data_IF_682241475097
#
_entry.id   IF_682241475097
#
_cell.length_a   1.000
_cell.length_b   1.000
_cell.length_c   1.000
_cell.angle_alpha   90.00
_cell.angle_beta   90.00
_cell.angle_gamma   90.00
#
_symmetry.space_group_name_H-M   'P 1'
#
loop_
_entity.id
_entity.type
_entity.pdbx_description
1 polymer ?
#
# COMPACT_ATOMS: atom_id res chain seq x y z
N UNK A 1 -12.44 25.62 -1.26
CA UNK A 1 -11.94 24.91 -1.97
C UNK A 1 -10.39 24.05 -1.41
N UNK A 2 -11.18 22.91 -1.36
CA UNK A 2 -9.58 22.01 -1.10
C UNK A 2 -8.34 22.17 -2.09
N UNK A 3 -7.39 22.47 -1.28
CA UNK A 3 -6.02 22.44 -1.93
C UNK A 3 -5.75 21.49 -2.65
N UNK A 4 -5.75 21.44 -3.82
CA UNK A 4 -4.71 20.45 -4.59
C UNK A 4 -3.67 20.08 -4.41
N UNK A 5 -3.17 19.25 -3.79
CA UNK A 5 -1.55 18.82 -3.59
C UNK A 5 -1.25 18.32 -4.41
N UNK A 6 0.20 19.21 -4.95
CA UNK A 6 1.07 19.41 -5.97
C UNK A 6 1.38 17.41 -6.01
N UNK A 7 0.60 17.19 -7.45
CA UNK A 7 1.47 15.65 -7.66
C UNK A 7 1.73 16.61 -9.17
N UNK A 8 3.10 16.05 -9.43
CA UNK A 8 3.63 16.44 -10.68
C UNK A 8 2.75 15.74 -11.89
N UNK A 9 2.37 16.72 -12.59
CA UNK A 9 1.30 16.56 -13.45
C UNK A 9 1.95 15.63 -14.88
N UNK A 10 3.15 15.45 -14.89
CA UNK A 10 3.63 14.47 -16.01
C UNK A 10 3.86 13.14 -15.38
N UNK A 11 4.23 12.79 -14.20
CA UNK A 11 3.86 11.67 -13.15
C UNK A 11 2.81 11.16 -13.37
N UNK A 12 1.93 11.70 -13.52
CA UNK A 12 0.19 11.65 -13.49
C UNK A 12 0.00 11.40 -15.25
N UNK A 13 0.20 12.09 -16.19
CA UNK A 13 0.04 11.71 -17.17
C UNK A 13 0.74 10.37 -17.74
N UNK A 14 2.25 9.97 -17.23
CA UNK A 14 2.61 9.15 -17.66
C UNK A 14 2.12 7.58 -16.82
N UNK A 15 1.62 7.68 -16.08
CA UNK A 15 0.67 6.77 -14.88
C UNK A 15 -0.27 6.50 -16.12
N UNK A 16 -1.22 7.88 -16.07
CA UNK A 16 -2.68 7.52 -16.61
C UNK A 16 -2.80 6.80 -17.90
N UNK A 17 -1.73 7.04 -18.58
CA UNK A 17 -1.71 7.18 -20.23
C UNK A 17 -1.10 5.52 -20.23
N UNK A 18 -0.41 5.17 -19.42
CA UNK A 18 0.18 3.88 -19.51
C UNK A 18 -1.64 2.43 -18.89
N UNK A 19 -1.99 3.33 -17.90
CA UNK A 19 -3.09 2.59 -17.15
C UNK A 19 -4.36 2.23 -18.77
N UNK A 20 -4.76 3.55 -19.43
CA UNK A 20 -5.10 3.00 -20.30
C UNK A 20 -4.72 2.38 -21.60
N UNK A 21 -3.81 2.18 -21.60
CA UNK A 21 -3.03 1.76 -23.29
C UNK A 21 -3.21 0.03 -22.76
N UNK A 22 -2.72 -0.51 -20.93
CA UNK A 22 -2.94 -1.59 -20.54
C UNK A 22 -4.52 -2.34 -20.49
N UNK A 23 -5.30 -1.52 -20.32
CA UNK A 23 -6.54 -1.45 -20.20
C UNK A 23 -7.36 -2.18 -21.72
N UNK A 24 -6.86 -1.46 -22.79
CA UNK A 24 -7.04 -1.31 -23.78
C UNK A 24 -6.51 -2.47 -24.92
N UNK A 25 -5.82 -3.22 -23.63
CA UNK A 25 -5.02 -4.27 -25.08
C UNK A 25 -5.46 -5.86 -24.51
N UNK A 26 -5.70 -6.54 -25.56
CA UNK A 26 -5.99 -8.01 -25.45
C UNK A 26 -5.01 -8.59 -24.29
N UNK A 27 -5.89 -9.68 -23.35
CA UNK A 27 -5.00 -10.12 -22.19
C UNK A 27 -3.95 -11.20 -23.26
N UNK A 28 -2.69 -10.69 -22.45
CA UNK A 28 -1.91 -12.05 -23.62
C UNK A 28 -2.21 -13.38 -22.98
N UNK A 29 -2.52 -14.29 -23.36
CA UNK A 29 -2.79 -16.01 -22.80
C UNK A 29 -1.25 -15.89 -22.14
N UNK A 30 -0.64 -15.83 -21.44
CA UNK A 30 0.03 -16.69 -20.76
C UNK A 30 0.24 -16.39 -19.59
N UNK A 31 0.06 -17.83 -18.85
CA UNK A 31 -0.20 -18.06 -17.49
C UNK A 31 -1.14 -17.41 -16.50
N UNK A 32 -2.66 -16.95 -16.97
CA UNK A 32 -3.99 -17.70 -15.82
C UNK A 32 -4.98 -17.00 -16.78
N UNK A 33 -6.16 -17.68 -16.52
CA UNK A 33 -7.19 -17.44 -17.27
C UNK A 33 -8.10 -16.77 -16.20
N UNK A 34 -8.74 -16.15 -16.95
CA UNK A 34 -10.14 -15.64 -16.84
C UNK A 34 -10.33 -14.63 -15.37
N UNK A 35 -9.69 -14.74 -14.38
CA UNK A 35 -9.82 -14.36 -13.06
C UNK A 35 -8.95 -12.65 -12.31
N UNK A 36 -8.04 -12.75 -13.60
CA UNK A 36 -6.72 -11.66 -13.55
C UNK A 36 -7.35 -10.28 -14.12
N UNK A 37 -8.45 -10.20 -15.25
CA UNK A 37 -8.76 -8.99 -16.47
C UNK A 37 -9.95 -8.15 -15.03
N UNK A 38 -10.06 -8.61 -13.58
CA UNK A 38 -10.66 -7.67 -12.48
C UNK A 38 -10.03 -7.28 -11.72
N UNK A 39 -8.47 -7.87 -11.34
CA UNK A 39 -7.98 -7.57 -10.58
C UNK A 39 -5.87 -6.38 -10.35
N UNK A 40 -6.56 -5.19 -11.59
CA UNK A 40 -5.93 -3.90 -12.02
C UNK A 40 -6.51 -2.83 -11.50
N UNK A 41 -5.86 -2.32 -10.36
CA UNK A 41 -5.60 -1.27 -9.30
C UNK A 41 -5.40 -1.41 -7.63
N UNK A 42 -4.52 -1.72 -7.30
CA UNK A 42 -4.49 -2.41 -5.73
C UNK A 42 -4.19 -0.53 -4.53
N UNK A 43 -4.62 -0.58 -3.97
CA UNK A 43 -4.23 0.94 -2.97
C UNK A 43 -4.02 0.53 -2.02
N UNK A 44 -3.02 1.17 -0.87
CA UNK A 44 -2.26 1.04 0.27
C UNK A 44 -3.13 1.44 1.12
N UNK A 45 -3.01 1.57 2.70
CA UNK A 45 -3.90 2.48 3.64
C UNK A 45 -4.29 3.25 3.34
N UNK A 46 -4.65 4.51 3.81
CA UNK A 46 -5.79 5.50 3.89
C UNK A 46 -6.22 6.32 2.41
N UNK A 47 -5.37 5.67 1.28
CA UNK A 47 -4.85 6.78 0.22
C UNK A 47 -6.19 6.59 -0.88
N UNK A 48 -6.86 8.00 -0.36
CA UNK A 48 -8.13 8.57 -0.88
C UNK A 48 -8.22 8.27 -2.35
N UNK A 49 -9.36 8.41 -3.05
CA UNK A 49 -9.79 8.72 -4.21
C UNK A 49 -10.40 8.99 -4.69
N UNK A 50 -11.85 9.89 -3.61
CA UNK A 50 -12.32 10.98 -3.90
C UNK A 50 -11.87 12.14 -3.49
N UNK A 51 -11.59 13.07 -4.79
CA UNK A 51 -11.33 14.47 -5.32
C UNK A 51 -9.81 14.12 -5.64
N UNK A 52 -9.55 12.97 -5.67
CA UNK A 52 -8.07 12.83 -6.53
C UNK A 52 -8.15 11.66 -7.83
N UNK A 53 -9.42 11.23 -8.10
CA UNK A 53 -9.41 10.92 -9.12
C UNK A 53 -8.99 10.87 -10.64
N UNK A 54 -8.59 12.39 -10.82
CA UNK A 54 -7.56 12.72 -11.87
C UNK A 54 -6.34 12.21 -11.77
N UNK A 55 -5.51 12.42 -10.36
CA UNK A 55 -4.26 11.79 -10.32
C UNK A 55 -3.75 10.58 -10.21
N UNK A 56 -4.59 9.49 -9.40
CA UNK A 56 -4.70 8.17 -9.05
C UNK A 56 -5.59 7.30 -9.19
N UNK A 57 -6.28 7.36 -10.42
CA UNK A 57 -7.24 6.78 -11.00
C UNK A 57 -8.35 6.36 -10.23
N UNK A 58 -9.61 6.31 -10.53
CA UNK A 58 -10.50 6.05 -9.93
C UNK A 58 -10.90 4.55 -9.91
N UNK A 59 -10.13 3.81 -10.02
CA UNK A 59 -10.76 2.26 -9.64
C UNK A 59 -10.00 1.36 -8.90
N UNK A 60 -10.49 0.38 -8.11
CA UNK A 60 -9.60 -0.30 -6.69
C UNK A 60 -10.48 -1.54 -7.34
N UNK A 61 -9.45 -2.34 -6.56
CA UNK A 61 -9.78 -3.95 -6.93
C UNK A 61 -9.27 -4.53 -5.66
N UNK A 62 -8.48 -4.00 -5.06
CA UNK A 62 -8.00 -4.57 -3.96
C UNK A 62 -6.98 -3.11 -3.28
N UNK A 63 -7.83 -3.14 -2.16
CA UNK A 63 -6.78 -2.43 -0.54
C UNK A 63 -6.71 -2.88 0.17
N UNK A 64 -5.20 -2.90 0.38
CA UNK A 64 -4.39 -3.59 1.28
C UNK A 64 -4.04 -2.71 2.60
N UNK A 65 -4.76 -2.95 3.82
CA UNK A 65 -4.51 -2.16 4.37
C UNK A 65 -4.56 -3.03 6.23
N UNK A 66 -4.24 -1.97 7.43
CA UNK A 66 -3.89 -2.52 8.43
C UNK A 66 -4.76 -1.67 9.37
N UNK A 67 -5.56 -1.83 10.73
CA UNK A 67 -6.44 -1.11 11.31
C UNK A 67 -6.05 0.33 11.08
N UNK A 68 -4.74 0.97 11.90
CA UNK A 68 -4.96 2.17 11.96
C UNK A 68 -4.51 3.01 10.63
N UNK A 69 -4.14 1.99 9.63
CA UNK A 69 -4.09 2.77 8.17
C UNK A 69 -5.78 2.43 7.31
N UNK A 70 -6.48 2.17 8.22
CA UNK A 70 -7.65 1.71 7.23
C UNK A 70 -8.57 3.48 6.71
N UNK A 71 -9.09 3.61 5.71
CA UNK A 71 -9.83 4.83 5.57
C UNK A 71 -11.14 4.59 6.64
N UNK A 72 -10.88 5.93 7.27
CA UNK A 72 -12.17 6.17 8.10
C UNK A 72 -13.70 6.51 7.28
N UNK A 73 -13.56 7.45 6.02
CA UNK A 73 -14.98 7.50 5.27
C UNK A 73 -15.25 6.28 4.86
N UNK A 74 -16.74 5.95 4.67
CA UNK A 74 -17.49 4.94 3.88
C UNK A 74 -17.03 5.49 2.51
N UNK A 75 -16.90 6.25 2.14
CA UNK A 75 -16.48 6.79 0.95
C UNK A 75 -15.52 6.44 -0.27
N UNK A 76 -14.45 5.94 0.49
CA UNK A 76 -13.63 5.39 0.21
C UNK A 76 -13.24 3.81 0.11
N UNK A 77 -14.75 2.67 0.67
CA UNK A 77 -15.01 1.61 -0.09
C UNK A 77 -15.89 1.43 -1.13
N UNK A 78 -15.50 0.69 -1.95
CA UNK A 78 -16.33 0.56 -3.21
C UNK A 78 -16.53 -1.23 -3.03
N UNK A 79 -17.81 -1.03 -3.41
CA UNK A 79 -18.66 -3.05 -3.54
C UNK A 79 -17.70 -3.68 -3.97
N UNK A 80 -16.99 -3.14 -4.74
CA UNK A 80 -16.28 -4.56 -5.88
C UNK A 80 -14.61 -4.76 -5.46
N UNK A 81 -14.67 -4.04 -4.06
CA UNK A 81 -13.02 -4.10 -3.63
C UNK A 81 -13.13 -5.08 -2.87
N UNK A 82 -11.71 -6.33 -2.87
CA UNK A 82 -11.37 -6.72 -2.13
C UNK A 82 -10.46 -5.87 -1.06
N UNK A 83 -10.76 -6.35 0.31
CA UNK A 83 -10.53 -5.69 1.71
C UNK A 83 -9.35 -6.69 1.92
N UNK A 84 -8.27 -6.31 2.28
CA UNK A 84 -7.18 -7.37 3.00
C UNK A 84 -6.59 -6.77 3.68
N UNK A 85 -6.78 -7.55 4.71
CA UNK A 85 -6.31 -6.83 6.34
C UNK A 85 -4.93 -7.59 6.51
N UNK A 86 -4.04 -6.70 6.62
CA UNK A 86 -2.41 -6.98 7.07
C UNK A 86 -2.32 -6.56 8.58
N UNK A 87 -1.86 -7.88 8.89
CA UNK A 87 -2.70 -7.83 10.77
C UNK A 87 -1.13 -7.95 11.36
N UNK A 88 -0.55 -7.08 12.08
CA UNK A 88 1.05 -7.20 12.85
C UNK A 88 0.58 -7.38 14.21
N UNK A 89 -0.59 -7.07 15.07
CA UNK A 89 -0.23 -7.74 16.84
C UNK A 89 -1.64 -7.74 16.88
N UNK A 90 -1.77 -8.86 17.85
CA UNK A 90 -3.17 -9.49 18.41
C UNK A 90 -4.47 -8.71 18.54
N UNK A 91 -4.19 -7.62 18.56
CA UNK A 91 -5.81 -6.59 18.71
C UNK A 91 -6.16 -6.38 17.33
N UNK A 92 -5.54 -6.41 15.73
CA UNK A 92 -5.63 -6.53 14.48
C UNK A 92 -6.84 -7.71 14.44
N UNK A 93 -6.65 -8.45 14.93
CA UNK A 93 -7.94 -10.12 14.97
C UNK A 93 -9.20 -9.21 15.49
N UNK A 94 -9.12 -8.46 16.77
CA UNK A 94 -10.22 -8.20 17.07
C UNK A 94 -10.69 -7.16 16.48
N UNK A 95 -10.05 -6.03 16.00
CA UNK A 95 -10.75 -5.32 15.56
C UNK A 95 -11.25 -5.90 14.25
N UNK A 96 -10.07 -6.91 13.34
CA UNK A 96 -10.98 -7.47 11.97
C UNK A 96 -12.19 -8.23 12.20
N UNK A 97 -12.45 -8.97 13.26
CA UNK A 97 -13.51 -9.80 13.74
C UNK A 97 -15.25 -8.58 13.82
N UNK A 98 -14.70 -7.54 14.50
CA UNK A 98 -15.68 -6.70 15.06
C UNK A 98 -16.00 -6.07 13.43
N UNK A 99 -15.10 -5.62 12.61
CA UNK A 99 -15.27 -4.67 11.17
C UNK A 99 -16.80 -5.69 10.35
N UNK A 100 -15.83 -7.08 10.41
CA UNK A 100 -16.56 -7.94 9.56
C UNK A 100 -17.84 -8.58 10.10
N UNK A 101 -18.14 -8.66 11.30
CA UNK A 101 -19.32 -8.82 11.94
C UNK A 101 -20.03 -7.77 12.45
N UNK A 102 -19.45 -6.53 11.77
CA UNK A 102 -20.41 -5.38 12.28
C UNK A 102 -21.08 -5.07 13.38
N UNK A 103 -19.72 -5.24 14.30
CA UNK A 103 -19.67 -5.10 15.74
C UNK A 103 -19.58 -4.13 16.02
N UNK A 104 -19.36 -3.66 17.77
CA UNK A 104 -18.57 -2.28 18.40
C UNK A 104 -17.67 -3.15 19.16
N UNK A 105 -16.40 -2.60 18.26
CA UNK A 105 -15.15 -2.98 19.25
C UNK A 105 -14.93 -2.57 20.27
N UNK A 106 -14.71 -3.07 21.53
CA UNK A 106 -14.78 -2.66 22.98
C UNK A 106 -13.23 -1.56 23.11
N UNK A 107 -14.00 -0.58 24.10
CA UNK A 107 -13.59 0.67 24.39
C UNK A 107 -11.80 0.38 25.02
N UNK A 108 -11.63 -0.94 25.88
CA UNK A 108 -10.32 -1.30 25.80
C UNK A 108 -9.31 -1.86 25.30
N UNK A 109 -9.91 -2.54 24.08
CA UNK A 109 -8.97 -2.96 22.71
C UNK A 109 -8.88 -1.41 21.72
N UNK A 110 -9.44 -0.25 21.84
CA UNK A 110 -8.97 0.91 21.22
C UNK A 110 -8.01 1.41 21.45
N UNK A 111 -7.73 1.29 22.71
CA UNK A 111 -6.54 1.74 23.09
C UNK A 111 -5.25 1.45 23.46
N UNK A 112 -4.99 -0.10 22.20
CA UNK A 112 -3.51 -0.54 21.97
C UNK A 112 -3.40 -0.13 20.56
N UNK A 113 -4.50 0.88 20.08
CA UNK A 113 -4.05 1.06 18.67
C UNK A 113 -3.60 3.31 18.97
N UNK A 114 -2.54 3.13 18.12
CA UNK A 114 -1.57 4.29 18.01
C UNK A 114 -2.56 5.54 17.64
N UNK A 115 -3.58 5.59 16.84
CA UNK A 115 -4.44 5.91 16.27
C UNK A 115 -5.78 5.89 16.16
N UNK A 116 -6.56 6.54 15.98
CA UNK A 116 -8.33 6.10 15.51
C UNK A 116 -8.33 5.19 14.56
N UNK A 117 -8.97 3.73 14.75
CA UNK A 117 -9.42 2.65 13.67
C UNK A 117 -10.49 3.08 13.25
N UNK A 118 -10.99 2.77 11.43
CA UNK A 118 -12.35 2.36 11.69
C UNK A 118 -13.04 1.60 12.06
N UNK A 119 -14.94 2.05 12.53
CA UNK A 119 -15.32 1.17 13.71
C UNK A 119 -16.24 0.81 12.81
N UNK A 120 -16.10 0.86 11.47
CA UNK A 120 -17.39 0.16 10.16
C UNK A 120 -16.86 -0.13 8.67
N UNK A 121 -16.11 -0.94 8.11
CA UNK A 121 -16.19 -1.11 6.68
C UNK A 121 -17.15 -1.54 5.91
N UNK A 122 -18.23 -1.03 5.60
CA UNK A 122 -19.46 -1.01 4.51
C UNK A 122 -18.77 -2.07 3.11
N UNK A 123 -18.51 -3.24 3.60
CA UNK A 123 -18.27 -4.17 2.93
C UNK A 123 -18.55 -5.69 3.52
N UNK A 124 -19.11 -6.24 2.51
CA UNK A 124 -19.91 -7.74 2.88
C UNK A 124 -18.68 -8.74 3.62
N UNK A 125 -18.75 -9.73 4.33
CA UNK A 125 -17.67 -10.25 4.64
C UNK A 125 -17.13 -11.32 3.59
N UNK A 126 -17.43 -11.32 2.30
CA UNK A 126 -17.00 -12.14 1.16
C UNK A 126 -15.81 -11.41 0.71
N UNK A 127 -15.80 -10.32 1.33
CA UNK A 127 -14.64 -9.37 0.07
C UNK A 127 -13.80 -9.07 0.81
N UNK A 128 -13.52 -9.79 2.24
CA UNK A 128 -12.42 -9.72 3.24
C UNK A 128 -11.74 -10.85 2.96
N UNK A 129 -10.25 -10.26 2.88
CA UNK A 129 -9.39 -11.58 3.57
C UNK A 129 -7.63 -11.24 3.99
N UNK A 130 -7.42 -12.29 4.53
CA UNK A 130 -6.03 -11.84 5.45
C UNK A 130 -5.18 -12.11 4.58
N UNK A 131 -4.19 -11.23 4.36
CA UNK A 131 -2.69 -11.40 3.82
C UNK A 131 -1.89 -12.22 4.83
N UNK A 132 -1.46 -13.44 3.93
CA UNK A 132 -0.59 -14.76 4.53
C UNK A 132 0.57 -14.30 5.12
N UNK A 133 0.70 -13.99 6.73
CA UNK A 133 1.97 -13.72 7.16
C UNK A 133 3.29 -13.78 6.84
N UNK A 134 3.26 -15.52 5.44
CA UNK A 134 4.41 -15.87 5.34
C UNK A 134 5.03 -14.86 4.38
N UNK A 135 3.90 -14.26 3.22
CA UNK A 135 4.65 -13.00 2.44
C UNK A 135 4.90 -11.55 3.25
N UNK A 136 4.56 -11.27 4.46
CA UNK A 136 5.29 -10.28 5.16
C UNK A 136 7.05 -10.98 5.72
N UNK A 137 6.99 -11.90 5.85
CA UNK A 137 8.29 -13.25 6.48
C UNK A 137 9.16 -13.07 5.18
N UNK A 138 8.76 -13.45 4.21
CA UNK A 138 9.69 -13.29 3.02
C UNK A 138 9.77 -12.00 2.57
N UNK A 139 9.14 -11.23 2.64
CA UNK A 139 9.73 -9.97 1.87
C UNK A 139 10.72 -9.12 3.10
N UNK A 140 10.65 -9.60 4.40
CA UNK A 140 11.22 -9.01 5.47
C UNK A 140 12.53 -10.14 5.46
N UNK A 141 12.49 -10.93 5.60
CA UNK A 141 14.13 -11.82 5.41
C UNK A 141 14.73 -12.21 4.26
N UNK A 142 13.86 -12.98 3.49
CA UNK A 142 14.39 -13.91 2.10
C UNK A 142 14.86 -12.69 1.37
N UNK A 143 14.08 -11.06 1.13
CA UNK A 143 14.56 -10.18 0.08
C UNK A 143 14.51 -9.45 0.17
N UNK A 144 14.58 -8.59 1.56
CA UNK A 144 15.26 -7.06 2.06
C UNK A 144 16.19 -7.62 2.65
N UNK A 145 16.30 -9.03 3.55
CA UNK A 145 17.35 -9.52 4.57
C UNK A 145 17.62 -8.70 5.66
N UNK A 146 16.57 -8.31 5.99
CA UNK A 146 16.48 -7.40 7.58
C UNK A 146 17.29 -8.65 8.82
N UNK A 147 17.27 -8.18 9.95
CA UNK A 147 17.60 -9.21 10.75
C UNK A 147 16.78 -9.40 11.87
N UNK A 148 16.41 -10.59 12.23
CA UNK A 148 15.57 -11.19 12.71
C UNK A 148 15.26 -10.75 14.40
N UNK A 149 13.79 -10.43 14.49
CA UNK A 149 13.85 -9.55 15.80
C UNK A 149 14.51 -10.08 16.63
N UNK A 150 15.75 -9.14 17.65
CA UNK A 150 16.59 -9.73 18.70
C UNK A 150 15.68 -8.80 19.99
N UNK A 151 15.45 -9.40 21.43
CA UNK A 151 15.12 -8.83 22.21
C UNK A 151 16.03 -8.11 22.51
N UNK A 152 15.62 -6.50 22.09
CA UNK A 152 16.55 -5.40 22.72
C UNK A 152 15.70 -5.11 24.21
N UNK A 153 16.39 -4.61 25.10
CA UNK A 153 16.59 -3.65 26.25
C UNK A 153 16.08 -2.42 25.82
N UNK A 154 16.67 -2.01 24.42
CA UNK A 154 16.12 -0.41 24.20
C UNK A 154 16.42 -0.36 22.76
N UNK A 155 14.87 0.48 22.16
CA UNK A 155 15.23 0.31 20.58
C UNK A 155 14.31 -0.82 19.69
N UNK A 156 13.27 -0.01 18.76
CA UNK A 156 12.71 -1.10 17.86
C UNK A 156 13.93 -1.66 16.83
N UNK A 157 13.58 -2.93 16.67
CA UNK A 157 14.54 -3.25 15.02
C UNK A 157 13.58 -2.32 13.70
N UNK A 158 14.71 -2.28 12.75
CA UNK A 158 14.30 -1.74 11.59
C UNK A 158 13.87 -3.01 10.64
N UNK A 159 13.04 -3.52 11.29
CA UNK A 159 12.88 -5.14 10.30
C UNK A 159 11.66 -5.57 9.69
N UNK A 160 10.50 -4.54 10.02
CA UNK A 160 8.95 -4.60 9.36
C UNK A 160 9.02 -3.66 8.00
N UNK A 161 8.75 -4.79 7.19
CA UNK A 161 8.59 -3.68 5.81
C UNK A 161 7.46 -2.93 5.80
N UNK A 162 7.48 -1.75 4.48
CA UNK A 162 6.19 -1.02 4.60
C UNK A 162 5.33 -1.90 3.54
N UNK A 163 4.25 -1.87 4.15
CA UNK A 163 2.91 -2.42 3.14
C UNK A 163 3.27 -2.10 1.86
N UNK A 164 3.76 -0.76 1.43
CA UNK A 164 4.12 -0.45 0.03
C UNK A 164 5.04 -1.61 -0.57
N UNK A 165 6.40 -1.93 0.42
CA UNK A 165 6.80 -3.11 -0.41
C UNK A 165 6.29 -4.71 -0.12
N UNK A 166 5.82 -5.09 0.61
CA UNK A 166 4.78 -6.16 1.04
C UNK A 166 4.02 -6.36 -0.36
N UNK A 167 3.29 -5.32 -0.65
CA UNK A 167 2.56 -5.43 -1.72
C UNK A 167 2.53 -5.68 -3.31
N UNK A 168 3.78 -5.21 -3.59
CA UNK A 168 4.87 -5.40 -4.57
C UNK A 168 5.08 -6.88 -4.56
N UNK A 169 5.92 -7.06 -2.97
CA UNK A 169 6.16 -8.71 -3.59
C UNK A 169 4.97 -9.46 -3.18
N UNK A 170 3.72 -9.55 -3.22
CA UNK A 170 2.54 -10.45 -2.95
C UNK A 170 2.34 -10.04 -4.80
N UNK A 171 2.34 -8.50 -5.46
CA UNK A 171 2.00 -8.73 -6.68
C UNK A 171 2.73 -9.65 -7.73
N UNK A 172 4.29 -9.73 -7.40
CA UNK A 172 5.00 -10.53 -8.11
C UNK A 172 4.80 -11.49 -8.07
N UNK A 173 4.03 -12.69 -6.75
CA UNK A 173 3.73 -13.55 -6.79
C UNK A 173 2.17 -14.13 -7.56
N UNK A 174 1.35 -13.02 -7.49
CA UNK A 174 0.21 -13.01 -8.48
C UNK A 174 -0.23 -12.96 -9.87
N UNK A 175 1.06 -12.04 -10.15
CA UNK A 175 0.37 -11.36 -11.72
C UNK A 175 1.78 -11.24 -12.03
N UNK A 176 1.39 -11.86 -13.96
CA UNK A 176 2.74 -11.66 -14.71
C UNK A 176 3.35 -10.56 -15.22
N UNK A 177 2.59 -9.29 -15.05
CA UNK A 177 3.38 -7.79 -15.09
C UNK A 177 2.79 -6.60 -13.78
N UNK A 178 3.77 -6.23 -13.57
CA UNK A 178 3.81 -5.75 -12.15
C UNK A 178 4.25 -3.60 -12.83
N UNK A 179 3.29 -3.39 -12.28
CA UNK A 179 3.71 -1.50 -12.38
C UNK A 179 3.34 -0.71 -11.16
N UNK A 180 4.31 -0.10 -11.01
CA UNK A 180 4.31 0.79 -9.94
C UNK A 180 3.94 2.19 -9.77
N UNK A 181 3.08 3.03 -9.37
CA UNK A 181 3.19 4.25 -9.54
C UNK A 181 2.93 5.03 -8.06
N UNK A 182 3.23 6.02 -7.67
CA UNK A 182 3.34 6.46 -6.07
C UNK A 182 4.54 5.81 -5.19
N UNK A 183 5.20 4.90 -5.77
CA UNK A 183 6.80 4.67 -5.43
C UNK A 183 7.54 5.39 -5.09
N UNK A 184 8.51 5.91 -3.64
CA UNK A 184 9.68 6.88 -4.03
C UNK A 184 9.67 7.27 -2.99
N UNK A 185 10.94 7.06 -2.20
CA UNK A 185 11.36 8.10 -0.87
C UNK A 185 12.74 9.26 -1.07
N UNK A 186 12.18 10.35 -1.85
CA UNK A 186 13.27 11.51 -1.91
C UNK A 186 13.31 12.15 -0.61
N UNK A 187 14.51 11.28 0.84
CA UNK A 187 14.76 12.19 1.78
C UNK A 187 15.42 12.69 2.08
N UNK A 188 16.17 13.33 0.56
CA UNK A 188 17.30 14.63 0.58
C UNK A 188 16.42 15.82 0.21
N UNK A 189 15.06 15.73 -0.06
CA UNK A 189 13.89 17.07 -0.43
C UNK A 189 13.08 16.73 1.02
N UNK A 190 13.30 16.79 2.34
CA UNK A 190 12.60 16.64 3.39
C UNK A 190 11.15 17.55 3.69
N UNK A 191 10.95 18.47 2.69
CA UNK A 191 9.90 19.23 2.60
C UNK A 191 8.21 19.35 1.43
N UNK A 192 9.00 18.26 0.52
CA UNK A 192 8.26 17.13 -0.51
C UNK A 192 7.10 16.60 0.37
N UNK A 193 5.69 17.15 -0.19
CA UNK A 193 4.97 15.91 0.40
C UNK A 193 5.03 14.27 0.10
N UNK A 194 4.88 14.32 1.23
CA UNK A 194 4.94 12.29 1.52
C UNK A 194 3.85 11.61 1.02
N UNK A 195 2.43 11.97 0.82
CA UNK A 195 1.70 11.65 0.36
C UNK A 195 1.08 12.62 -0.71
N UNK A 196 0.30 12.05 -1.83
CA UNK A 196 -0.52 13.47 -2.54
C UNK A 196 -1.91 13.93 -2.22
N UNK A 197 -2.81 13.15 -1.11
CA UNK A 197 -3.41 13.77 -0.51
C UNK A 197 -3.50 14.76 0.87
N UNK A 198 -2.26 14.32 1.71
CA UNK A 198 -1.88 15.67 2.92
C UNK A 198 -0.78 16.50 2.89
N UNK A 199 -0.55 17.31 3.98
CA UNK A 199 0.33 18.19 4.07
C UNK A 199 1.74 17.57 5.12
N UNK A 200 1.32 16.06 5.34
CA UNK A 200 2.59 15.31 6.08
C UNK A 200 4.12 15.48 4.92
N UNK A 201 4.83 16.03 5.03
CA UNK A 201 6.22 16.30 4.73
C UNK A 201 7.61 15.20 4.95
N UNK A 202 8.14 14.52 4.01
CA UNK A 202 8.63 13.79 3.63
C UNK A 202 9.79 13.64 4.90
N UNK A 203 9.96 14.61 5.62
CA UNK A 203 10.76 14.26 6.98
C UNK A 203 10.20 13.52 7.99
N UNK A 204 8.59 13.25 7.77
CA UNK A 204 8.25 12.28 8.79
C UNK A 204 8.70 11.10 8.68
N UNK A 205 9.29 10.92 7.37
CA UNK A 205 10.09 9.32 7.12
C UNK A 205 11.06 8.89 7.84
N UNK A 206 11.46 10.05 8.28
CA UNK A 206 12.98 10.04 9.00
C UNK A 206 12.79 9.76 10.39
N UNK A 207 11.61 9.96 10.93
CA UNK A 207 11.04 9.61 12.51
C UNK A 207 10.52 8.45 12.62
N UNK A 208 10.00 7.29 11.19
CA UNK A 208 10.15 5.81 11.58
C UNK A 208 10.65 5.11 11.52
N UNK A 209 10.79 4.70 12.84
CA UNK A 209 11.68 3.90 13.39
C UNK A 209 11.66 2.01 13.30
N UNK A 210 10.68 1.67 13.04
CA UNK A 210 10.26 0.47 12.47
C UNK A 210 10.83 0.06 10.99
N UNK A 211 10.48 1.13 9.86
CA UNK A 211 10.92 0.42 8.42
C UNK A 211 12.37 1.07 7.69
N UNK A 212 12.59 0.50 6.91
CA UNK A 212 13.95 0.54 6.68
C UNK A 212 14.11 1.16 4.91
N UNK A 213 13.12 2.17 4.91
CA UNK A 213 13.41 2.44 3.52
C UNK A 213 14.07 2.95 2.30
N UNK A 214 15.29 3.25 3.37
CA UNK A 214 16.81 3.32 2.12
C UNK A 214 16.63 1.73 1.69
N UNK A 215 16.91 0.19 2.61
CA UNK A 215 16.45 -0.44 2.08
C UNK A 215 15.92 -1.03 1.26
N UNK A 216 14.39 -0.65 1.18
CA UNK A 216 13.18 -0.96 0.10
C UNK A 216 13.48 -0.42 -0.62
N UNK A 217 14.12 1.28 -0.85
CA UNK A 217 14.58 2.03 -1.90
C UNK A 217 15.71 1.23 -2.89
N UNK A 218 16.22 0.65 -2.48
CA UNK A 218 17.26 -0.22 -3.39
C UNK A 218 16.72 -1.75 -3.74
N UNK A 219 16.05 -1.86 -2.71
CA UNK A 219 15.20 -3.12 -3.65
C UNK A 219 14.50 -3.34 -4.88
N UNK A 220 13.51 -1.72 -5.03
CA UNK A 220 13.03 -1.09 -5.56
C UNK A 220 13.28 -0.71 -6.84
N UNK A 221 14.69 -0.14 -6.59
CA UNK A 221 15.45 0.15 -7.66
C UNK A 221 16.13 -0.65 -8.84
N UNK A 222 16.34 -2.27 -7.91
CA UNK A 222 16.77 -3.32 -8.53
C UNK A 222 15.95 -3.93 -9.29
N UNK A 223 14.34 -3.47 -8.85
CA UNK A 223 13.57 -4.23 -9.74
C UNK A 223 13.14 -4.11 -10.70
N UNK A 224 13.31 -2.21 -10.72
CA UNK A 224 12.92 -1.93 -11.95
C UNK A 224 13.94 -1.80 -13.07
N UNK A 225 15.66 -1.75 -12.36
CA UNK A 225 16.72 -2.02 -13.33
C UNK A 225 16.57 -3.07 -14.11
N UNK A 226 16.44 -4.40 -13.50
CA UNK A 226 16.43 -5.91 -13.83
C UNK A 226 14.77 -5.73 -14.52
N UNK A 227 14.19 -4.94 -14.77
CA UNK A 227 12.77 -4.94 -15.35
C UNK A 227 11.55 -5.59 -14.88
N UNK A 228 11.98 -6.53 -13.50
CA UNK A 228 10.83 -7.40 -12.68
C UNK A 228 9.60 -6.52 -12.50
N UNK A 229 9.55 -5.04 -12.38
CA UNK A 229 8.27 -4.10 -11.86
C UNK A 229 8.46 -3.44 -12.73
N UNK A 230 7.37 -2.08 -13.72
CA UNK A 230 7.65 -0.87 -14.46
C UNK A 230 7.08 0.57 -13.08
N UNK A 231 8.04 1.37 -13.08
CA UNK A 231 7.84 2.59 -12.38
C UNK A 231 7.19 3.25 -13.89
N UNK A 232 5.76 3.49 -13.51
CA UNK A 232 5.02 4.20 -14.15
C UNK A 232 5.18 5.88 -13.82
N UNK A 233 5.72 6.09 -12.36
CA UNK A 233 5.22 7.53 -12.17
C UNK A 233 7.16 8.17 -12.10
N UNK A 234 8.07 7.64 -12.29
CA UNK A 234 9.72 7.68 -12.09
C UNK A 234 9.73 8.33 -11.04
N UNK A 235 9.10 7.91 -9.78
CA UNK A 235 9.67 7.56 -8.14
C UNK A 235 10.40 7.83 -7.81
N UNK A 236 10.80 6.19 -8.40
CA UNK A 236 11.82 5.21 -7.82
C UNK A 236 13.60 5.67 -8.38
N UNK A 237 12.84 5.80 -9.38
CA UNK A 237 14.35 6.02 -10.64
C UNK A 237 14.21 7.89 -10.59
N UNK A 238 14.48 8.56 -9.69
CA UNK A 238 14.84 9.94 -10.12
C UNK A 238 16.16 9.78 -10.17
N UNK A 239 16.63 9.82 -11.61
CA UNK A 239 17.76 10.77 -11.97
C UNK A 239 17.34 12.44 -12.17
N UNK A 240 17.47 13.33 -11.01
CA UNK A 240 16.94 14.54 -11.16
C UNK A 240 18.19 15.49 -12.28
#
# INVERSE_FOLDING_TARGET
>A
MKKVHYVDPDRVKRAQKYAQQVLQKECQPKFAKKSMARLFEHRLNNAPVEGYSEHVGNKTTIRMTYPEGAPLSDLEYYSNDLFVAVLFKRVDFDWLQAVVKNETLPFWIRLFFWKQVAEKIPLQPKHFRILNPVIIKETAFDILHYSEPQSRFWGQDKNIPTIGVIAVVLATHLCDEVSLAGFGYDLNQPKTPLHYFDNLCMAAMKLQTMHNVTTETRLLLKLVKEGVVKDLSGGIHCEF
#
